data_IF_844342380088
#
_entry.id   IF_844342380088
#
_cell.length_a   1.000
_cell.length_b   1.000
_cell.length_c   1.000
_cell.angle_alpha   90.00
_cell.angle_beta   90.00
_cell.angle_gamma   90.00
#
_symmetry.space_group_name_H-M   'P 1'
#
loop_
_entity.id
_entity.type
_entity.pdbx_description
1 polymer ?
#
# COMPACT_ATOMS: atom_id res chain seq x y z
N UNK A 1 8.92 7.69 14.72
CA UNK A 1 7.45 7.98 15.80
C UNK A 1 6.41 6.68 15.93
N UNK A 2 6.95 5.85 17.29
CA UNK A 2 5.97 4.69 17.41
C UNK A 2 4.56 4.80 17.57
N UNK A 3 3.72 6.31 17.05
CA UNK A 3 2.22 6.85 17.51
C UNK A 3 1.21 6.46 16.57
N UNK A 4 1.77 5.33 15.43
CA UNK A 4 0.64 5.25 14.69
C UNK A 4 0.15 3.62 14.54
N UNK A 5 1.50 3.09 14.70
CA UNK A 5 0.48 1.63 14.66
C UNK A 5 -0.42 0.96 16.04
N UNK A 6 -0.06 1.87 17.27
CA UNK A 6 -1.44 1.78 18.00
C UNK A 6 -2.89 2.76 17.69
N UNK A 7 -2.74 3.42 16.91
CA UNK A 7 -4.12 4.10 16.34
C UNK A 7 -4.50 2.89 15.35
N UNK A 8 -3.93 2.11 14.59
CA UNK A 8 -4.73 0.99 13.66
C UNK A 8 -5.25 0.69 14.34
N UNK A 9 -4.71 -0.25 15.51
CA UNK A 9 -5.34 -1.23 16.67
C UNK A 9 -5.96 -0.72 16.94
N UNK A 10 -6.40 0.62 17.79
CA UNK A 10 -7.71 1.06 18.65
C UNK A 10 -8.62 0.97 17.82
N UNK A 11 -8.51 1.30 16.71
CA UNK A 11 -9.26 1.88 15.45
C UNK A 11 -9.94 0.53 15.10
N UNK A 12 -10.11 -0.45 15.64
CA UNK A 12 -10.39 -1.94 14.75
C UNK A 12 -12.03 -1.74 15.04
N UNK A 13 -12.65 -1.50 16.39
CA UNK A 13 -14.01 -1.65 16.22
C UNK A 13 -14.60 -0.60 15.88
N UNK A 14 -14.03 0.53 15.32
CA UNK A 14 -14.91 2.00 14.84
C UNK A 14 -14.91 1.93 13.60
N UNK A 15 -14.89 1.13 12.69
CA UNK A 15 -14.28 1.23 11.22
C UNK A 15 -15.26 -0.11 10.95
N UNK A 16 -16.46 -0.44 11.44
CA UNK A 16 -16.81 -1.37 10.80
C UNK A 16 -16.41 -2.92 10.17
N UNK A 17 -17.06 -3.36 9.36
CA UNK A 17 -16.34 -4.24 8.33
C UNK A 17 -15.12 -3.82 7.26
N UNK A 18 -14.74 -2.75 7.30
CA UNK A 18 -13.74 -1.89 6.37
C UNK A 18 -12.34 -2.54 7.52
N UNK A 19 -12.58 -2.07 8.59
CA UNK A 19 -11.41 -1.73 9.56
C UNK A 19 -11.14 -3.54 10.14
N UNK A 20 -12.21 -4.24 10.29
CA UNK A 20 -11.76 -5.50 10.58
C UNK A 20 -11.08 -6.95 9.82
N UNK A 21 -11.49 -5.81 8.26
CA UNK A 21 -10.71 -6.54 6.88
C UNK A 21 -8.73 -5.59 7.05
N UNK A 22 -9.02 -4.87 7.47
CA UNK A 22 -7.57 -4.09 7.30
C UNK A 22 -6.67 -4.70 8.80
N UNK A 23 -7.21 -4.82 9.65
CA UNK A 23 -6.95 -5.81 10.51
C UNK A 23 -6.41 -6.92 10.84
N UNK A 24 -7.13 -7.73 9.75
CA UNK A 24 -6.90 -9.51 9.66
C UNK A 24 -5.49 -9.10 8.05
N UNK A 25 -6.14 -8.56 6.86
CA UNK A 25 -6.00 -8.67 5.71
C UNK A 25 -4.59 -7.56 5.48
N UNK A 26 -4.55 -6.21 6.15
CA UNK A 26 -3.72 -5.52 6.50
C UNK A 26 -1.85 -5.58 6.59
N UNK A 27 -1.40 -4.95 5.67
CA UNK A 27 0.32 -5.59 6.25
C UNK A 27 0.79 -5.47 7.33
N UNK A 28 0.04 -4.90 8.22
CA UNK A 28 0.86 -5.05 9.42
C UNK A 28 0.81 -6.11 10.45
N UNK A 29 0.29 -7.01 9.78
CA UNK A 29 0.22 -8.31 10.45
C UNK A 29 1.59 -9.44 9.39
N UNK A 30 1.93 -8.43 8.68
CA UNK A 30 3.12 -9.46 8.24
C UNK A 30 4.24 -9.71 8.67
N UNK A 31 4.91 -10.46 9.21
CA UNK A 31 5.99 -10.49 10.28
C UNK A 31 7.71 -9.86 9.25
N UNK A 32 7.63 -10.32 7.67
CA UNK A 32 8.96 -10.01 7.02
C UNK A 32 8.72 -8.36 6.91
N UNK A 33 7.34 -7.66 6.68
CA UNK A 33 7.25 -5.99 6.65
C UNK A 33 7.69 -5.38 8.02
N UNK A 34 7.43 -5.69 9.16
CA UNK A 34 7.95 -5.57 10.20
C UNK A 34 9.32 -5.53 10.47
N UNK A 35 9.73 -6.63 10.38
CA UNK A 35 11.32 -6.78 10.12
C UNK A 35 12.05 -5.69 9.43
N UNK A 36 11.36 -5.50 8.27
CA UNK A 36 12.14 -4.72 7.53
C UNK A 36 11.57 -2.91 8.10
N UNK A 37 10.84 -2.33 8.89
CA UNK A 37 10.76 -1.67 9.05
C UNK A 37 11.52 -0.93 10.83
N UNK A 38 11.87 -2.42 11.35
CA UNK A 38 13.10 -1.84 12.46
C UNK A 38 14.21 -1.55 11.87
N UNK A 39 15.11 -1.02 13.09
CA UNK A 39 16.77 -0.15 12.81
C UNK A 39 17.75 -1.42 12.32
N UNK A 40 17.72 -2.59 12.23
CA UNK A 40 18.45 -4.28 12.13
C UNK A 40 18.16 -4.20 10.64
N UNK A 41 16.98 -3.95 9.69
CA UNK A 41 17.11 -4.28 8.49
C UNK A 41 18.25 -4.16 7.33
N UNK A 42 18.49 -4.95 6.74
CA UNK A 42 19.50 -5.31 5.69
C UNK A 42 18.69 -4.11 4.55
N UNK A 43 20.25 -3.14 4.26
CA UNK A 43 20.31 -2.33 3.18
C UNK A 43 19.75 -3.04 1.88
N UNK A 44 19.87 -4.23 1.32
CA UNK A 44 19.70 -5.19 0.40
C UNK A 44 18.24 -4.96 0.28
N UNK A 45 17.72 -5.99 1.51
CA UNK A 45 16.20 -5.68 1.40
C UNK A 45 15.33 -4.77 1.27
N UNK A 46 16.18 -3.80 1.89
CA UNK A 46 15.11 -2.27 2.15
C UNK A 46 15.11 -1.62 0.55
N UNK A 47 16.04 -1.54 -0.14
CA UNK A 47 16.23 -1.52 -1.69
C UNK A 47 15.12 -2.74 -2.38
N UNK A 48 14.95 -3.83 -2.24
CA UNK A 48 14.10 -4.80 -2.53
C UNK A 48 12.59 -4.18 -2.38
N UNK A 49 12.35 -4.05 -1.08
CA UNK A 49 11.61 -3.18 -0.80
C UNK A 49 11.07 -2.03 -1.44
N UNK A 50 12.11 -0.79 -1.52
CA UNK A 50 11.67 -0.02 -2.13
C UNK A 50 11.01 -0.09 -3.82
N UNK A 51 12.19 -1.10 -4.64
CA UNK A 51 11.67 -0.66 -5.65
C UNK A 51 10.47 -1.62 -6.43
N UNK A 52 10.00 -2.75 -5.43
CA UNK A 52 9.10 -3.43 -5.82
C UNK A 52 7.55 -2.31 -5.31
N UNK A 53 7.62 -1.73 -4.05
CA UNK A 53 6.44 -0.47 -3.98
C UNK A 53 6.70 0.34 -5.04
N UNK A 54 7.92 0.84 -5.66
CA UNK A 54 7.37 2.03 -6.40
C UNK A 54 7.35 0.95 -8.03
N UNK A 55 7.04 -0.27 -7.90
CA UNK A 55 7.07 -0.97 -9.20
C UNK A 55 5.33 -0.95 -9.15
N UNK A 56 4.95 -1.30 -7.90
CA UNK A 56 3.72 -1.29 -7.88
C UNK A 56 2.93 -0.06 -7.73
N UNK A 57 3.24 1.19 -7.15
CA UNK A 57 2.25 2.35 -7.05
C UNK A 57 3.33 3.69 -7.36
N UNK A 58 4.27 3.65 -8.09
CA UNK A 58 4.94 4.87 -8.11
C UNK A 58 4.37 5.74 -9.79
N UNK A 59 3.68 4.46 -10.56
CA UNK A 59 3.29 4.89 -11.62
C UNK A 59 1.88 5.93 -11.31
N UNK A 60 2.02 6.94 -12.17
CA UNK A 60 0.49 7.72 -13.01
C UNK A 60 0.10 7.66 -14.12
N UNK A 61 -1.70 7.39 -13.89
CA UNK A 61 -2.41 7.25 -12.98
C UNK A 61 -2.33 6.09 -12.26
N UNK A 62 -2.70 5.73 -11.09
CA UNK A 62 -2.18 4.67 -10.31
C UNK A 62 -3.51 4.45 -9.66
N UNK A 63 -4.18 3.66 -8.45
CA UNK A 63 -4.98 3.08 -8.00
C UNK A 63 -6.66 4.22 -7.40
N UNK A 64 -5.83 5.44 -6.49
CA UNK A 64 -6.27 6.18 -6.65
C UNK A 64 -6.73 7.13 -7.81
N UNK A 65 -5.63 7.47 -8.69
CA UNK A 65 -6.16 7.81 -9.42
C UNK A 65 -7.21 7.69 -10.85
N UNK A 66 -6.94 6.63 -10.92
CA UNK A 66 -8.32 5.86 -11.28
C UNK A 66 -9.76 5.77 -10.46
N UNK A 67 -9.22 5.04 -9.74
CA UNK A 67 -10.95 5.54 -8.64
C UNK A 67 -11.61 7.01 -8.80
N UNK A 68 -10.82 8.12 -8.97
CA UNK A 68 -11.22 9.63 -8.90
C UNK A 68 -11.83 9.84 -10.41
N UNK A 69 -11.22 9.27 -11.22
CA UNK A 69 -12.42 9.31 -12.52
C UNK A 69 -13.18 8.70 -12.34
N UNK A 70 -13.86 7.94 -11.35
CA UNK A 70 -15.53 6.87 -11.46
C UNK A 70 -15.61 7.25 -10.09
N UNK A 71 -15.23 8.31 -9.56
CA UNK A 71 -16.38 9.14 -8.61
C UNK A 71 -18.24 9.73 -8.92
N UNK A 72 -18.90 9.04 -8.58
CA UNK A 72 -20.08 8.81 -8.30
C UNK A 72 -20.88 9.94 -7.21
N UNK A 73 -20.03 10.33 -6.41
CA UNK A 73 -20.94 11.62 -5.39
C UNK A 73 -19.81 12.42 -5.23
N UNK A 74 -20.50 13.78 -4.74
CA UNK A 74 -19.81 14.62 -4.54
C UNK A 74 -18.47 14.23 -3.30
N UNK A 75 -19.05 13.79 -2.53
CA UNK A 75 -18.46 12.74 -1.00
C UNK A 75 -17.53 12.03 -1.45
N UNK A 76 -17.60 11.12 -2.50
CA UNK A 76 -16.76 10.29 -2.94
C UNK A 76 -15.50 10.81 -3.72
N UNK A 77 -15.99 12.14 -4.62
CA UNK A 77 -14.89 12.83 -5.33
C UNK A 77 -14.26 13.22 -4.55
N UNK A 78 -14.74 14.09 -3.09
CA UNK A 78 -13.60 15.17 -2.76
C UNK A 78 -12.99 14.49 -1.64
N UNK A 79 -13.02 13.00 -1.31
CA UNK A 79 -12.08 12.28 -0.61
C UNK A 79 -11.09 11.63 -1.30
N UNK A 80 -11.37 11.50 -2.62
CA UNK A 80 -10.43 10.64 -3.82
C UNK A 80 -9.35 11.95 -4.39
N UNK A 81 -10.19 13.09 -4.42
CA UNK A 81 -9.44 14.27 -4.78
C UNK A 81 -7.71 14.44 -4.08
N UNK A 82 -8.31 14.48 -2.40
CA UNK A 82 -7.35 14.64 -0.81
C UNK A 82 -6.32 13.65 -1.55
N UNK A 83 -7.20 12.27 -1.48
CA UNK A 83 -6.32 10.87 -1.41
C UNK A 83 -5.07 11.43 -2.70
N UNK A 84 -5.32 11.57 -3.76
CA UNK A 84 -4.70 11.61 -5.16
C UNK A 84 -4.08 12.63 -4.89
N UNK A 85 -4.05 13.35 -4.69
CA UNK A 85 -3.01 15.12 -4.63
C UNK A 85 -1.91 15.07 -3.05
N UNK A 86 -2.64 14.47 -2.26
CA UNK A 86 -1.03 13.78 -1.47
C UNK A 86 -0.71 12.65 -1.92
N UNK A 87 -1.10 11.47 -2.53
CA UNK A 87 -0.22 10.46 -3.13
C UNK A 87 0.71 10.86 -4.39
N UNK A 88 0.55 12.14 -4.67
CA UNK A 88 1.84 12.99 -5.68
C UNK A 88 2.72 12.57 -5.05
N UNK A 89 2.79 13.35 -3.50
CA UNK A 89 4.56 13.54 -2.45
C UNK A 89 5.06 11.88 -2.62
N UNK A 90 4.27 11.16 -2.23
CA UNK A 90 4.32 9.69 -2.13
C UNK A 90 5.24 8.94 -3.28
N UNK A 91 4.36 9.14 -3.97
CA UNK A 91 5.30 8.85 -5.75
C UNK A 91 6.65 9.52 -5.86
N UNK A 92 6.21 10.83 -5.75
CA UNK A 92 7.83 11.21 -5.92
C UNK A 92 9.04 10.70 -5.02
N UNK A 93 8.82 10.20 -3.18
CA UNK A 93 9.17 10.26 -2.42
C UNK A 93 9.83 8.91 -3.15
N UNK A 94 9.05 7.75 -3.34
CA UNK A 94 9.35 6.15 -3.83
C UNK A 94 9.86 6.49 -5.26
N UNK A 95 10.16 7.17 -6.24
CA UNK A 95 11.15 7.26 -7.26
C UNK A 95 12.49 8.18 -6.53
N UNK A 96 12.87 8.81 -5.62
CA UNK A 96 13.68 9.44 -4.55
C UNK A 96 14.57 8.41 -4.48
N UNK A 97 13.46 7.73 -3.59
CA UNK A 97 13.88 6.28 -2.76
C UNK A 97 14.73 5.03 -3.91
N UNK A 98 13.74 5.28 -4.91
CA UNK A 98 14.51 3.69 -6.15
C UNK A 98 15.67 4.08 -6.97
N UNK A 99 15.80 5.76 -6.87
CA UNK A 99 16.86 6.51 -7.62
C UNK A 99 18.28 6.26 -6.43
N UNK A 100 18.32 6.56 -5.55
CA UNK A 100 19.36 6.48 -4.22
C UNK A 100 19.52 5.14 -3.64
N UNK A 101 18.35 3.94 -3.94
CA UNK A 101 18.50 2.13 -3.44
C UNK A 101 19.76 2.22 -4.59
N UNK A 102 19.66 2.28 -5.86
CA UNK A 102 20.63 2.04 -6.82
C UNK A 102 20.05 1.01 -7.41
N UNK A 103 20.72 -0.04 -8.18
CA UNK A 103 20.21 -1.34 -9.29
C UNK A 103 19.16 -2.47 -8.06
N UNK A 104 18.44 -2.86 -8.77
CA UNK A 104 17.55 -4.05 -7.67
C UNK A 104 18.95 -5.29 -7.61
N UNK A 105 18.44 -5.15 -6.35
CA UNK A 105 19.42 -6.34 -6.17
C UNK A 105 19.41 -7.77 -6.72
N UNK A 106 20.43 -8.04 -7.16
CA UNK A 106 20.16 -9.70 -7.99
C UNK A 106 19.91 -10.38 -7.14
N UNK A 107 18.92 -11.30 -7.14
CA UNK A 107 18.40 -12.48 -6.39
C UNK A 107 18.38 -13.95 -7.40
N UNK A 108 18.19 -14.87 -6.83
CA UNK A 108 17.87 -16.37 -7.63
C UNK A 108 16.40 -16.17 -7.82
N UNK A 109 15.91 -16.41 -8.81
CA UNK A 109 14.47 -16.60 -9.09
C UNK A 109 13.96 -15.53 -9.60
N UNK A 110 14.76 -14.31 -10.16
CA UNK A 110 14.43 -13.31 -10.81
C UNK A 110 13.48 -12.82 -11.65
N UNK A 111 13.21 -13.88 -12.43
CA UNK A 111 12.12 -14.17 -13.92
C UNK A 111 11.11 -14.31 -13.21
N UNK A 112 10.64 -15.33 -12.08
CA UNK A 112 9.56 -15.79 -11.83
C UNK A 112 9.20 -14.17 -10.31
N UNK A 113 9.85 -13.54 -10.08
CA UNK A 113 9.87 -12.76 -9.42
C UNK A 113 9.05 -11.45 -10.03
N UNK A 114 9.64 -11.16 -11.43
CA UNK A 114 9.21 -10.02 -12.12
C UNK A 114 7.89 -10.26 -12.96
N UNK A 115 7.56 -11.66 -12.96
CA UNK A 115 6.51 -12.22 -13.29
C UNK A 115 5.82 -12.08 -12.28
N UNK A 116 5.60 -12.71 -11.14
CA UNK A 116 4.76 -12.19 -10.12
C UNK A 116 4.33 -10.75 -9.89
N UNK A 117 5.49 -9.50 -9.58
CA UNK A 117 5.22 -8.24 -9.63
C UNK A 117 4.41 -7.92 -10.89
N UNK A 118 4.58 -8.29 -12.22
CA UNK A 118 4.14 -8.08 -13.54
C UNK A 118 2.44 -8.33 -13.17
N UNK A 119 2.30 -9.38 -12.91
CA UNK A 119 0.92 -10.19 -12.21
C UNK A 119 0.01 -9.46 -11.00
N UNK A 120 0.91 -8.94 -9.84
CA UNK A 120 0.40 -7.80 -9.32
C UNK A 120 -0.26 -6.39 -9.51
N UNK A 121 0.92 -6.05 -10.22
CA UNK A 121 0.80 -4.77 -10.92
C UNK A 121 -0.84 -4.87 -12.07
N UNK A 122 -0.86 -5.81 -12.84
CA UNK A 122 -1.98 -5.91 -13.88
C UNK A 122 -3.60 -6.43 -12.74
N UNK A 123 -3.27 -6.64 -11.49
CA UNK A 123 -4.10 -6.75 -10.87
C UNK A 123 -4.94 -5.47 -10.24
N UNK A 124 -3.96 -4.97 -9.69
CA UNK A 124 -4.04 -3.90 -9.00
C UNK A 124 -4.97 -2.60 -9.95
N UNK A 125 -4.37 -2.42 -11.72
CA UNK A 125 -5.34 -2.11 -12.63
C UNK A 125 -6.13 -2.44 -12.76
N UNK A 126 -6.73 -3.79 -13.13
CA UNK A 126 -8.13 -4.25 -13.21
C UNK A 126 -9.05 -4.02 -12.00
N UNK A 127 -8.84 -3.80 -10.97
CA UNK A 127 -9.12 -3.33 -9.42
C UNK A 127 -10.12 -2.07 -9.47
N UNK A 128 -8.35 -1.02 -9.77
CA UNK A 128 -8.89 0.21 -9.84
C UNK A 128 -9.80 0.82 -10.99
N UNK A 129 -10.15 0.36 -11.96
CA UNK A 129 -10.62 0.32 -13.54
C UNK A 129 -12.20 -0.26 -12.85
N UNK A 130 -12.41 -1.40 -12.21
CA UNK A 130 -13.78 -1.98 -12.17
C UNK A 130 -14.63 -1.02 -12.44
N UNK A 131 -15.84 -1.00 -13.03
CA UNK A 131 -17.14 -0.68 -13.38
C UNK A 131 -18.18 -0.97 -12.18
N UNK A 132 -17.54 -1.88 -11.39
CA UNK A 132 -18.59 -2.36 -10.42
C UNK A 132 -18.72 -1.05 -9.55
N UNK A 133 -19.62 -0.28 -8.97
CA UNK A 133 -19.86 0.43 -7.88
C UNK A 133 -19.21 0.36 -6.78
N UNK A 134 -18.19 0.96 -6.01
CA UNK A 134 -18.05 0.66 -4.86
C UNK A 134 -16.49 -0.01 -4.94
N UNK A 135 -16.06 -0.73 -5.87
CA UNK A 135 -15.11 -1.33 -6.12
C UNK A 135 -13.91 -0.65 -5.94
N UNK A 136 -13.55 0.60 -7.13
CA UNK A 136 -12.47 1.15 -7.21
C UNK A 136 -12.25 1.98 -5.78
N UNK A 137 -13.37 2.51 -5.41
CA UNK A 137 -13.34 3.22 -3.84
C UNK A 137 -12.71 2.51 -3.01
N UNK A 138 -13.34 1.24 -2.75
CA UNK A 138 -13.09 0.57 -1.74
C UNK A 138 -11.41 0.11 -1.84
N UNK A 139 -10.74 -0.64 -3.45
CA UNK A 139 -9.69 -0.84 -3.48
C UNK A 139 -8.76 1.01 -2.78
N UNK A 140 -8.94 2.12 -3.36
CA UNK A 140 -8.08 3.13 -3.00
C UNK A 140 -8.22 3.57 -1.49
N UNK A 141 -8.95 2.87 -0.79
CA UNK A 141 -9.43 3.46 0.74
C UNK A 141 -8.10 2.00 1.11
N UNK A 142 -7.81 0.83 1.01
CA UNK A 142 -7.83 0.10 1.22
C UNK A 142 -6.05 0.70 0.84
N UNK A 143 -5.87 0.96 -0.51
CA UNK A 143 -4.41 1.23 -0.63
C UNK A 143 -3.96 2.63 0.68
N UNK A 144 -5.01 3.51 0.90
CA UNK A 144 -4.63 4.47 1.84
C UNK A 144 -4.37 4.02 3.30
N UNK A 145 -5.41 2.98 3.83
CA UNK A 145 -5.29 2.38 5.38
C UNK A 145 -3.59 1.88 4.79
N UNK A 146 -3.31 0.99 4.44
CA UNK A 146 -2.28 -0.03 4.28
C UNK A 146 -0.99 0.68 4.33
N UNK A 147 -0.81 2.25 3.90
CA UNK A 147 -0.15 2.79 3.07
C UNK A 147 0.68 3.19 4.46
N UNK A 148 0.40 3.68 5.62
CA UNK A 148 0.72 4.09 7.12
C UNK A 148 1.78 2.90 7.44
N UNK A 149 1.44 1.57 7.22
CA UNK A 149 2.55 0.64 7.56
C UNK A 149 3.52 0.64 6.58
N UNK A 150 3.30 0.43 5.02
CA UNK A 150 4.23 0.56 4.36
C UNK A 150 4.96 1.69 4.01
N UNK A 151 4.68 2.46 4.70
CA UNK A 151 5.40 4.00 4.82
C UNK A 151 7.12 3.86 5.40
N UNK A 152 6.27 2.96 6.77
CA UNK A 152 7.13 2.80 7.55
C UNK A 152 8.68 2.54 7.10
N UNK A 153 8.74 1.31 6.00
CA UNK A 153 9.50 0.70 5.22
C UNK A 153 9.88 1.49 4.22
N UNK A 154 9.52 2.48 3.72
CA UNK A 154 10.47 3.44 2.75
C UNK A 154 10.66 4.64 4.06
N UNK A 155 10.60 4.85 5.06
CA UNK A 155 11.50 5.80 5.96
C UNK A 155 12.51 5.12 6.60
N UNK A 156 12.01 3.89 6.90
CA UNK A 156 13.76 3.22 7.28
C UNK A 156 14.53 3.17 6.43
N UNK A 157 14.37 2.83 4.95
CA UNK A 157 15.07 3.47 3.39
C UNK A 157 15.74 4.34 3.69
N UNK A 158 14.56 5.61 3.82
CA UNK A 158 15.02 6.72 3.33
C UNK A 158 15.85 7.39 4.51
N UNK A 159 16.48 7.05 6.02
CA UNK A 159 16.88 7.06 6.84
C UNK A 159 18.63 6.72 6.83
N UNK A 160 18.31 5.08 5.93
CA UNK A 160 19.57 4.37 5.50
C UNK A 160 20.25 5.07 4.67
N UNK A 161 19.55 5.57 3.63
CA UNK A 161 19.91 6.57 2.46
C UNK A 161 20.31 7.87 2.53
N UNK A 162 19.97 8.67 3.87
CA UNK A 162 20.63 10.01 4.53
C UNK A 162 19.26 10.59 3.49
N UNK A 163 18.19 10.43 3.75
CA UNK A 163 17.03 11.21 2.52
C UNK A 163 16.25 11.65 3.56
N UNK A 164 15.46 13.00 3.63
CA UNK A 164 14.48 12.88 4.20
C UNK A 164 13.06 12.66 3.55
N UNK A 165 12.45 11.91 4.43
CA UNK A 165 11.07 11.86 4.20
C UNK A 165 10.04 12.85 4.51
N UNK A 166 8.77 13.38 3.17
CA UNK A 166 7.92 14.33 3.17
C UNK A 166 6.85 13.98 4.27
N UNK A 167 6.74 14.88 4.79
CA UNK A 167 5.22 14.80 5.75
C UNK A 167 4.03 13.77 4.91
N UNK A 168 3.27 13.02 5.87
CA UNK A 168 2.48 12.47 5.41
C UNK A 168 1.37 13.47 5.20
N UNK A 169 0.66 13.58 4.46
CA UNK A 169 -0.51 14.65 3.91
C UNK A 169 -2.10 13.76 3.19
N UNK A 170 -1.83 12.29 3.53
CA UNK A 170 -2.94 11.55 3.35
C UNK A 170 -4.13 11.77 4.25
N UNK A 171 -4.98 11.41 3.56
CA UNK A 171 -6.13 11.63 4.72
C UNK A 171 -6.34 10.78 5.72
N UNK A 172 -6.72 11.75 7.28
CA UNK A 172 -6.80 10.47 8.30
C UNK A 172 -7.95 9.38 8.30
N UNK A 173 -6.92 8.86 9.05
CA UNK A 173 -7.82 7.16 9.47
C UNK A 173 -9.44 7.78 9.90
N UNK A 174 -9.72 8.57 10.70
CA UNK A 174 -10.80 9.17 11.13
C UNK A 174 -11.74 10.09 10.10
N UNK A 175 -11.01 10.50 9.58
CA UNK A 175 -11.57 10.94 8.22
C UNK A 175 -11.90 10.37 7.12
N UNK A 176 -11.78 9.49 7.01
CA UNK A 176 -11.76 7.53 5.95
C UNK A 176 -13.01 6.72 6.49
N UNK A 177 -13.36 6.74 7.89
CA UNK A 177 -14.14 5.90 8.07
C UNK A 177 -15.25 6.59 8.21
N UNK A 178 -15.47 8.14 8.33
CA UNK A 178 -16.51 8.51 7.94
C UNK A 178 -17.08 8.57 6.57
N UNK A 179 -16.19 8.69 5.68
CA UNK A 179 -16.35 8.65 4.11
C UNK A 179 -16.84 7.01 4.10
N UNK A 180 -16.47 6.35 4.50
CA UNK A 180 -16.84 4.74 4.38
C UNK A 180 -18.26 4.57 4.74
N UNK A 181 -18.17 5.08 6.19
CA UNK A 181 -19.60 4.65 7.00
C UNK A 181 -20.75 5.26 6.10
N UNK A 182 -20.62 6.69 5.06
CA UNK A 182 -21.49 7.27 4.60
C UNK A 182 -22.11 6.86 3.07
N UNK A 183 -20.59 6.11 2.76
CA UNK A 183 -20.67 5.24 1.67
C UNK A 183 -21.37 4.21 1.81
N UNK A 184 -20.98 3.04 2.58
CA UNK A 184 -21.64 1.78 2.93
C UNK A 184 -23.28 1.89 3.06
N UNK A 185 -23.27 3.63 4.13
CA UNK A 185 -24.99 3.63 4.30
C UNK A 185 -26.09 3.46 2.96
N UNK A 186 -25.24 3.41 2.21
CA UNK A 186 -25.99 3.74 0.62
C UNK A 186 -26.63 2.23 0.38
N UNK A 187 -26.07 1.08 0.66
CA UNK A 187 -26.27 -0.28 0.60
C UNK A 187 -25.69 -0.94 -0.62
N UNK A 188 -25.49 -0.64 -1.80
CA UNK A 188 -25.14 -0.98 -2.50
C UNK A 188 -24.15 -1.09 -2.52
N UNK A 189 -23.20 -0.51 -2.02
CA UNK A 189 -21.81 0.10 -2.81
C UNK A 189 -21.03 -1.09 -1.55
N UNK A 190 -21.27 -1.17 -0.38
CA UNK A 190 -20.83 -1.37 0.83
C UNK A 190 -20.13 -3.05 0.41
N UNK A 191 -20.34 -4.07 0.23
CA UNK A 191 -20.12 -5.47 -0.45
C UNK A 191 -18.77 -5.40 -1.50
N UNK A 192 -19.49 -4.45 -2.50
CA UNK A 192 -18.41 -3.85 -3.45
C UNK A 192 -17.03 -3.85 -3.44
N UNK A 193 -16.67 -2.50 -2.17
CA UNK A 193 -16.04 -1.87 -1.53
C UNK A 193 -15.33 -2.63 -0.76
N UNK A 194 -15.76 -3.98 0.21
CA UNK A 194 -14.85 -4.27 1.18
C UNK A 194 -13.88 -5.53 0.16
N UNK A 195 -14.85 -6.04 -1.24
CA UNK A 195 -14.23 -6.69 -1.80
C UNK A 195 -12.89 -6.35 -3.05
N UNK A 196 -12.97 -4.84 -3.22
CA UNK A 196 -11.95 -3.94 -3.84
C UNK A 196 -11.01 -3.78 -2.77
N UNK A 197 -11.41 -3.70 -1.77
CA UNK A 197 -10.08 -3.72 0.06
C UNK A 197 -9.11 -5.11 -0.04
N UNK A 198 -10.33 -5.88 -0.07
CA UNK A 198 -9.90 -7.11 0.19
C UNK A 198 -8.96 -7.77 -0.55
N UNK A 199 -8.93 -7.33 -2.19
CA UNK A 199 -7.96 -7.53 -3.02
C UNK A 199 -6.56 -6.73 -3.28
N UNK A 200 -6.87 -5.67 -3.15
CA UNK A 200 -5.77 -4.57 -2.80
C UNK A 200 -4.87 -5.45 -1.36
N UNK A 201 -5.79 -5.28 -0.17
CA UNK A 201 -4.65 -6.30 0.38
C UNK A 201 -4.07 -7.65 0.41
N UNK A 202 -4.84 -8.29 -0.42
CA UNK A 202 -4.07 -9.42 -0.82
C UNK A 202 -3.08 -9.40 -1.56
N UNK A 203 -3.01 -8.40 -2.66
CA UNK A 203 -2.03 -7.69 -3.14
C UNK A 203 -0.97 -7.68 -2.57
N UNK A 204 -0.99 -6.69 -1.40
CA UNK A 204 -0.07 -6.06 -0.55
C UNK A 204 0.48 -7.36 0.01
N UNK A 205 0.12 -8.63 0.80
CA UNK A 205 0.26 -9.21 1.18
C UNK A 205 1.42 -10.47 0.18
N UNK A 206 0.72 -10.54 -0.81
CA UNK A 206 1.36 -11.49 -1.83
C UNK A 206 2.82 -10.72 -1.91
N UNK A 207 2.74 -8.94 -2.06
CA UNK A 207 3.93 -8.16 -2.28
C UNK A 207 5.28 -8.50 -0.92
N UNK A 208 4.60 -8.49 0.40
CA UNK A 208 5.71 -8.91 1.69
C UNK A 208 5.77 -10.55 0.95
N UNK A 209 4.95 -11.25 0.90
CA UNK A 209 5.64 -13.02 0.76
C UNK A 209 6.61 -13.30 -0.08
N UNK A 210 6.68 -12.06 -1.78
CA UNK A 210 7.73 -11.95 -2.93
C UNK A 210 8.55 -11.63 -2.27
N UNK A 211 8.96 -10.40 -1.08
CA UNK A 211 10.05 -9.79 -0.39
C UNK A 211 10.83 -10.85 0.46
N UNK A 212 10.06 -11.70 1.43
CA UNK A 212 10.51 -12.50 2.29
C UNK A 212 11.42 -13.60 1.16
N UNK A 213 10.35 -14.43 0.43
CA UNK A 213 11.30 -15.47 -0.35
C UNK A 213 12.31 -14.60 -1.07
N UNK A 214 12.30 -13.69 -1.40
CA UNK A 214 13.60 -12.85 -2.16
C UNK A 214 14.87 -12.69 -1.08
N UNK A 215 14.67 -12.43 0.27
CA UNK A 215 15.04 -12.38 1.36
C UNK A 215 15.81 -13.97 1.78
N UNK A 216 14.95 -14.70 1.64
CA UNK A 216 15.42 -16.03 2.04
C UNK A 216 16.35 -16.76 1.02
N UNK A 217 15.68 -16.37 -0.25
CA UNK A 217 16.98 -17.15 -1.87
C UNK A 217 18.28 -16.32 -1.60
N UNK A 218 18.53 -15.45 -0.97
CA UNK A 218 19.35 -14.91 -0.87
C UNK A 218 20.65 -15.28 0.21
N UNK A 219 19.59 -15.62 1.32
CA UNK A 219 20.64 -16.24 2.52
C UNK A 219 21.01 -17.50 1.97
N UNK A 220 20.27 -18.41 1.58
CA UNK A 220 20.75 -20.11 1.15
C UNK A 220 21.94 -19.72 0.42
N UNK A 221 22.13 -18.73 -0.45
CA UNK A 221 23.01 -19.34 -1.70
C UNK A 221 24.30 -18.63 -0.84
N UNK A 222 24.35 -18.01 0.28
CA UNK A 222 25.54 -17.34 0.62
C UNK A 222 25.89 -18.63 2.41
N UNK A 223 24.88 -19.20 2.31
CA UNK A 223 25.48 -20.61 3.33
C UNK A 223 25.84 -21.65 2.28
#
# INVERSE_FOLDING_TARGET
MAFDSAQIARLGGTWGPMGALAASDGSATHAHLLGLAESGASMRDLADAVHYICMLHGRHPGAIDHALGQARSPLERGWLEAAADAFVSERAFMVRLAAAAGPLPSTPGQAECEAAAAAQRHALDMLAQSARAGCAVGAAVAVVLDWTVIRGVLEAAATRLGLEAPAVTLPLAEETVTVVDTLAREGMMERAMLFGAQQVFAQHRGLWDLLEARASARALVLA
#
